data_IF_096214168394
#
_entry.id   IF_096214168394
#
_cell.length_a   1.000
_cell.length_b   1.000
_cell.length_c   1.000
_cell.angle_alpha   90.00
_cell.angle_beta   90.00
_cell.angle_gamma   90.00
#
_symmetry.space_group_name_H-M   'P 1'
#
loop_
_entity.id
_entity.type
_entity.pdbx_description
1 polymer ?
#
# COMPACT_ATOMS: atom_id res chain seq x y z
N UNK A 1 15.33 -13.86 1.23
CA UNK A 1 16.08 -13.28 -0.32
C UNK A 1 15.17 -12.21 -0.35
N UNK A 2 15.94 -10.89 -1.32
CA UNK A 2 15.53 -10.21 -1.39
C UNK A 2 14.60 -10.06 -3.55
N UNK A 3 13.97 -9.51 -3.70
CA UNK A 3 13.07 -9.87 -4.78
C UNK A 3 12.27 -8.51 -5.08
N UNK A 4 12.05 -8.03 -7.01
CA UNK A 4 11.06 -7.09 -7.10
C UNK A 4 9.60 -7.48 -6.62
N UNK A 5 8.69 -6.62 -6.10
CA UNK A 5 7.64 -7.03 -5.99
C UNK A 5 6.26 -7.10 -7.25
N UNK A 6 5.90 -8.25 -7.07
CA UNK A 6 4.99 -8.37 -8.42
C UNK A 6 3.17 -8.10 -7.83
N UNK A 7 2.37 -8.31 -8.78
CA UNK A 7 1.11 -7.90 -8.97
C UNK A 7 0.50 -8.57 -7.32
N UNK A 8 0.95 -9.89 -7.40
CA UNK A 8 0.41 -10.97 -6.67
C UNK A 8 0.72 -10.59 -5.08
N UNK A 9 1.84 -9.59 -4.62
CA UNK A 9 2.06 -9.31 -3.69
C UNK A 9 1.32 -8.23 -2.95
N UNK A 10 0.35 -8.00 -3.60
CA UNK A 10 -0.80 -6.59 -3.06
C UNK A 10 -1.15 -7.01 -1.76
N UNK A 11 -1.99 -7.78 -1.37
CA UNK A 11 -2.35 -8.40 -0.08
C UNK A 11 -1.18 -8.32 0.93
N UNK A 12 -0.22 -9.12 0.63
CA UNK A 12 1.02 -8.91 1.70
C UNK A 12 1.74 -7.25 1.66
N UNK A 13 1.82 -6.62 0.66
CA UNK A 13 2.04 -5.00 0.95
C UNK A 13 0.76 -4.54 1.55
N UNK A 14 -0.33 -4.79 1.26
CA UNK A 14 -1.38 -3.96 2.39
C UNK A 14 -1.45 -4.54 3.55
N UNK A 15 -0.91 -5.69 4.09
CA UNK A 15 -1.00 -5.66 5.04
C UNK A 15 -0.09 -4.73 6.01
N UNK A 16 1.39 -4.78 5.29
CA UNK A 16 2.50 -4.16 6.07
C UNK A 16 2.52 -2.76 5.99
N UNK A 17 1.44 -2.50 5.15
CA UNK A 17 1.41 -0.45 4.96
C UNK A 17 0.28 -0.57 5.95
N UNK A 18 -0.72 -1.10 6.20
CA UNK A 18 -1.44 -1.21 7.17
C UNK A 18 -1.13 -0.63 8.84
N UNK A 19 0.25 -1.86 9.24
CA UNK A 19 1.03 -1.32 10.14
C UNK A 19 1.34 0.16 10.10
N UNK A 20 1.94 0.12 9.20
CA UNK A 20 2.53 2.32 9.59
C UNK A 20 1.10 2.90 9.52
N UNK A 21 0.22 2.57 8.93
CA UNK A 21 -1.24 3.64 8.83
C UNK A 21 -1.44 4.03 10.42
N UNK A 22 -1.77 2.48 10.90
CA UNK A 22 -2.35 2.39 11.90
C UNK A 22 -1.32 2.97 13.14
N UNK A 23 0.00 3.21 13.00
CA UNK A 23 0.57 4.22 14.05
C UNK A 23 0.60 5.64 13.65
N UNK A 24 0.11 5.95 12.64
CA UNK A 24 -0.19 7.25 12.11
C UNK A 24 -1.81 8.08 12.70
N UNK A 25 -2.62 6.28 13.07
CA UNK A 25 -3.22 7.19 14.12
C UNK A 25 -4.74 7.43 12.85
N UNK A 26 -4.85 7.46 12.04
CA UNK A 26 -5.51 8.09 10.64
C UNK A 26 -7.29 7.73 10.75
N UNK A 27 -8.00 8.71 10.60
CA UNK A 27 -9.16 8.71 10.77
C UNK A 27 -10.02 7.55 10.28
N UNK A 28 -10.01 7.59 9.09
CA UNK A 28 -10.08 6.59 8.30
C UNK A 28 -10.21 5.30 8.23
N UNK A 29 -9.29 4.78 9.71
CA UNK A 29 -9.17 3.58 10.29
C UNK A 29 -10.24 3.15 11.34
N UNK A 30 -10.95 4.44 11.49
CA UNK A 30 -12.45 4.25 12.28
C UNK A 30 -13.31 4.15 11.51
N UNK A 31 -13.19 4.30 10.61
CA UNK A 31 -14.27 4.40 9.49
C UNK A 31 -14.82 2.89 9.10
N UNK A 32 -13.51 1.90 8.46
CA UNK A 32 -13.38 0.81 8.16
C UNK A 32 -13.14 -0.36 9.02
N UNK A 33 -13.24 -1.61 8.78
CA UNK A 33 -12.55 -2.60 8.82
C UNK A 33 -11.28 -2.76 8.62
N UNK A 34 -10.26 -3.70 9.57
CA UNK A 34 -8.97 -4.15 9.07
C UNK A 34 -8.95 -4.79 7.52
N UNK A 35 -10.01 -5.66 7.38
CA UNK A 35 -9.96 -6.13 6.26
C UNK A 35 -10.64 -5.22 4.97
N UNK A 36 -11.23 -4.99 5.15
CA UNK A 36 -11.80 -3.73 4.12
C UNK A 36 -10.39 -2.46 3.91
N UNK A 37 -9.88 -1.84 4.74
CA UNK A 37 -8.61 -1.44 4.56
C UNK A 37 -7.39 -2.06 3.81
N UNK A 38 -6.94 -2.89 3.83
CA UNK A 38 -6.48 -4.41 3.43
C UNK A 38 -6.57 -4.33 2.14
N UNK A 39 -7.79 -4.32 1.76
CA UNK A 39 -8.54 -4.57 0.06
C UNK A 39 -8.21 -3.29 -0.60
N UNK A 40 -9.02 -2.25 0.11
CA UNK A 40 -8.65 -0.64 -0.28
C UNK A 40 -6.96 -0.58 -0.64
N UNK A 41 -6.13 -0.66 0.57
CA UNK A 41 -4.61 -0.77 0.11
C UNK A 41 -3.77 -1.42 -1.20
N UNK A 42 -4.55 -2.55 -1.21
CA UNK A 42 -4.52 -3.76 -1.77
C UNK A 42 -4.45 -3.05 -3.31
N UNK A 43 -5.89 -2.58 -3.79
CA UNK A 43 -6.07 -2.06 -5.12
C UNK A 43 -5.13 -1.01 -5.29
N UNK A 44 -4.82 -0.30 -4.45
CA UNK A 44 -4.14 1.13 -4.28
C UNK A 44 -2.37 0.75 -4.81
N UNK A 45 -1.73 -0.69 -4.30
CA UNK A 45 -0.66 -0.88 -5.27
C UNK A 45 -0.41 -1.70 -6.51
N UNK A 46 -1.11 -1.34 -7.27
CA UNK A 46 -1.97 -1.74 -8.52
C UNK A 46 -1.71 -0.55 -9.61
N UNK A 47 -1.60 0.57 -8.86
CA UNK A 47 -1.22 1.74 -9.27
C UNK A 47 0.38 2.02 -9.21
N UNK A 48 1.16 2.23 -10.44
CA UNK A 48 2.39 2.46 -10.51
C UNK A 48 2.64 4.08 -9.87
N UNK A 49 1.93 4.88 -9.44
CA UNK A 49 2.24 6.33 -9.22
C UNK A 49 2.07 6.40 -7.78
N UNK A 50 1.68 5.08 -6.82
CA UNK A 50 1.17 5.37 -5.80
C UNK A 50 2.87 4.79 -4.88
N UNK A 51 2.70 5.41 -3.93
CA UNK A 51 3.81 5.65 -3.07
C UNK A 51 3.93 4.33 -2.49
N UNK A 52 3.19 2.77 -2.42
CA UNK A 52 3.55 1.90 -1.92
C UNK A 52 2.53 0.73 -3.48
N UNK A 53 2.97 1.58 -4.83
CA UNK A 53 2.70 0.65 -5.67
C UNK A 53 3.57 -0.16 -6.02
N UNK A 54 3.46 -1.37 -6.37
CA UNK A 54 4.20 -2.99 -6.35
C UNK A 54 5.06 -2.38 -7.18
N UNK A 55 5.28 -1.94 -8.30
CA UNK A 55 6.65 -1.55 -9.17
C UNK A 55 7.48 -0.91 -8.67
N UNK A 56 7.49 -0.15 -7.36
CA UNK A 56 8.10 0.99 -6.29
C UNK A 56 8.89 0.10 -5.14
N UNK A 57 8.68 -1.54 -4.68
CA UNK A 57 8.91 -1.82 -3.88
C UNK A 57 9.67 -3.05 -3.98
N UNK A 58 10.85 -3.22 -3.69
CA UNK A 58 11.44 -4.49 -3.11
C UNK A 58 11.13 -5.34 -1.59
N UNK A 59 11.10 -6.79 -2.08
CA UNK A 59 9.83 -7.28 -1.31
C UNK A 59 11.22 -8.38 -0.55
N UNK A 60 11.38 -8.44 0.62
CA UNK A 60 12.09 -9.26 1.48
C UNK A 60 11.15 -10.73 1.82
N UNK A 61 11.25 -11.81 1.26
CA UNK A 61 11.22 -13.31 1.59
C UNK A 61 11.85 -13.71 2.38
N UNK A 62 10.92 -14.73 3.14
CA UNK A 62 11.46 -15.45 4.06
C UNK A 62 10.58 -16.77 4.09
N UNK A 63 10.85 -18.02 4.24
CA UNK A 63 10.57 -19.47 4.16
C UNK A 63 8.57 -19.35 3.17
N UNK A 64 9.11 -18.30 2.16
CA UNK A 64 8.02 -18.27 1.22
C UNK A 64 6.61 -17.33 1.35
N UNK A 65 7.52 -16.53 2.42
CA UNK A 65 6.59 -15.30 2.88
C UNK A 65 7.19 -13.94 2.53
N UNK A 66 6.27 -12.77 2.23
CA UNK A 66 6.38 -11.41 2.43
C UNK A 66 6.69 -11.11 3.69
N UNK A 67 8.25 -11.00 4.20
CA UNK A 67 8.59 -10.61 5.45
C UNK A 67 8.94 -9.24 6.14
N UNK A 68 9.00 -8.46 4.60
CA UNK A 68 9.41 -7.10 4.80
C UNK A 68 8.99 -6.36 3.64
N UNK A 69 9.34 -4.92 3.43
CA UNK A 69 9.10 -3.95 2.13
C UNK A 69 10.20 -3.22 2.15
N UNK A 70 10.83 -2.37 0.98
CA UNK A 70 11.52 -1.73 0.88
C UNK A 70 10.79 -0.89 -0.03
N UNK A 71 10.83 0.67 0.03
CA UNK A 71 10.25 1.54 -1.01
C UNK A 71 11.08 2.44 -1.95
N UNK A 72 11.25 2.71 -3.00
CA UNK A 72 11.85 3.35 -3.75
C UNK A 72 11.17 4.51 -4.87
N UNK A 73 10.83 5.80 -4.68
CA UNK A 73 10.43 6.44 -5.36
C UNK A 73 11.14 7.92 -5.83
N UNK A 74 11.04 8.65 -7.54
CA UNK A 74 12.20 9.65 -7.31
C UNK A 74 10.96 11.00 -6.44
N UNK A 75 12.04 12.02 -6.05
CA UNK A 75 11.58 12.80 -4.93
C UNK A 75 10.38 13.60 -5.53
N UNK A 76 10.22 13.99 -6.75
CA UNK A 76 9.62 14.81 -7.78
C UNK A 76 8.16 14.12 -7.75
N UNK A 77 8.29 13.31 -7.35
CA UNK A 77 6.70 12.20 -7.66
C UNK A 77 5.93 12.47 -5.99
N UNK A 78 7.05 13.06 -4.59
CA UNK A 78 6.64 12.94 -3.38
C UNK A 78 5.34 13.96 -3.58
N UNK A 79 4.74 14.80 -4.37
CA UNK A 79 3.47 15.49 -4.40
C UNK A 79 2.17 14.47 -4.88
N UNK A 80 2.61 13.71 -5.84
CA UNK A 80 1.17 12.69 -6.36
C UNK A 80 1.41 11.74 -5.85
N UNK A 81 2.22 10.77 -4.92
CA UNK A 81 2.49 9.54 -5.00
C UNK A 81 1.41 8.82 -4.02
N UNK A 82 0.60 9.92 -3.34
CA UNK A 82 -0.37 9.37 -2.44
C UNK A 82 -2.24 9.57 -3.09
N UNK A 83 -2.31 10.26 -3.79
CA UNK A 83 -3.36 10.38 -4.64
C UNK A 83 -3.91 9.12 -5.44
N UNK A 84 -3.26 7.74 -6.05
CA UNK A 84 -4.08 6.86 -5.96
C UNK A 84 -4.74 6.11 -4.94
N UNK A 85 -3.99 6.55 -3.70
CA UNK A 85 -5.10 5.99 -2.94
C UNK A 85 -6.43 6.14 -2.57
N UNK A 86 -6.41 8.08 -2.45
CA UNK A 86 -7.48 9.11 -2.64
C UNK A 86 -8.29 8.45 -3.43
N UNK A 87 -7.54 8.55 -4.64
CA UNK A 87 -8.84 8.22 -6.04
C UNK A 87 -9.63 6.76 -5.50
N UNK A 88 -9.17 5.23 -4.66
CA UNK A 88 -9.77 4.24 -4.49
C UNK A 88 -10.36 4.61 -3.52
N UNK A 89 -10.27 5.44 -2.36
CA UNK A 89 -11.31 5.97 -1.67
C UNK A 89 -12.10 6.63 -2.20
N UNK A 90 -12.46 7.03 -2.96
CA UNK A 90 -13.50 8.04 -3.46
C UNK A 90 -14.13 6.53 -4.80
N UNK A 91 -13.39 6.08 -4.94
CA UNK A 91 -14.30 4.92 -5.94
C UNK A 91 -15.34 4.00 -4.71
N UNK A 92 -14.48 3.85 -3.96
CA UNK A 92 -15.47 3.25 -2.60
C UNK A 92 -16.40 3.63 -1.73
N UNK A 93 -16.64 5.47 -2.15
CA UNK A 93 -17.55 6.20 -1.63
C UNK A 93 -17.34 6.49 -0.21
N UNK A 94 -15.49 6.49 0.13
CA UNK A 94 -14.87 7.16 1.73
C UNK A 94 -14.42 8.13 0.95
N UNK A 95 -15.05 9.17 2.17
CA UNK A 95 -14.41 10.39 2.29
C UNK A 95 -12.97 10.36 2.93
N UNK A 96 -12.36 11.35 2.93
CA UNK A 96 -10.66 11.30 3.23
C UNK A 96 -10.57 12.09 4.40
#
# INVERSE_FOLDING_TARGET
>A
MIRSATKEDGQAIARLVLVILKDMELPILEEVSEEQMIDLLAEATAYPTYRYGYQRILVYEHAGEVAGIAVGYPAEDEKIIDEPLREVFKKHGLAE
#
